data_IF_401764045706
#
_entry.id   IF_401764045706
#
_cell.length_a   1.000
_cell.length_b   1.000
_cell.length_c   1.000
_cell.angle_alpha   90.00
_cell.angle_beta   90.00
_cell.angle_gamma   90.00
#
_symmetry.space_group_name_H-M   'P 1'
#
loop_
_entity.id
_entity.type
_entity.pdbx_description
1 polymer ?
#
# COMPACT_ATOMS: atom_id res chain seq x y z
N UNK A 1 29.46 -18.67 -8.01
CA UNK A 1 30.08 -19.70 -8.41
C UNK A 1 29.90 -20.99 -8.51
N UNK A 2 29.14 -21.38 -7.09
CA UNK A 2 28.63 -22.48 -6.74
C UNK A 2 27.16 -23.09 -7.49
N UNK A 3 26.43 -22.19 -7.11
CA UNK A 3 25.22 -22.38 -7.96
C UNK A 3 25.46 -22.57 -9.59
N UNK A 4 25.96 -21.20 -10.36
CA UNK A 4 26.45 -21.80 -11.69
C UNK A 4 27.13 -22.69 -12.04
N UNK A 5 27.72 -23.40 -11.05
CA UNK A 5 28.51 -24.37 -11.17
C UNK A 5 27.11 -25.45 -11.37
N UNK A 6 26.16 -25.72 -10.01
CA UNK A 6 25.09 -26.22 -10.35
C UNK A 6 24.88 -26.49 -11.24
N UNK A 7 24.59 -25.47 -11.62
CA UNK A 7 23.21 -24.96 -13.01
C UNK A 7 24.00 -25.44 -14.18
N UNK A 8 25.32 -25.49 -14.49
CA UNK A 8 26.04 -26.13 -15.46
C UNK A 8 25.87 -27.48 -15.88
N UNK A 9 26.25 -27.95 -14.41
CA UNK A 9 25.67 -29.30 -14.46
C UNK A 9 24.33 -30.27 -14.38
N UNK A 10 23.12 -29.12 -14.41
CA UNK A 10 22.00 -29.72 -14.49
C UNK A 10 21.52 -29.47 -16.29
N UNK A 11 22.68 -28.72 -17.11
CA UNK A 11 22.32 -28.41 -18.39
C UNK A 11 22.27 -29.31 -19.14
N UNK A 12 20.98 -29.60 -19.97
CA UNK A 12 20.62 -30.61 -20.65
C UNK A 12 19.60 -31.48 -20.23
N UNK A 13 19.35 -32.84 -20.24
CA UNK A 13 18.46 -33.55 -19.81
C UNK A 13 19.10 -34.04 -18.72
N UNK A 14 18.40 -33.51 -17.28
CA UNK A 14 18.84 -34.13 -15.96
C UNK A 14 18.82 -35.15 -15.79
N UNK A 15 17.41 -35.54 -15.81
CA UNK A 15 17.20 -37.46 -15.93
C UNK A 15 18.53 -38.21 -16.37
N UNK A 16 19.56 -37.26 -17.16
CA UNK A 16 21.08 -38.38 -16.78
C UNK A 16 22.39 -38.02 -16.38
N UNK A 17 22.11 -37.11 -15.35
CA UNK A 17 22.87 -35.97 -14.88
C UNK A 17 22.85 -37.31 -13.39
N UNK A 18 24.12 -37.16 -12.54
CA UNK A 18 24.14 -37.61 -11.32
C UNK A 18 23.46 -37.01 -10.63
N UNK A 19 22.75 -36.25 -10.68
CA UNK A 19 21.76 -35.43 -9.76
C UNK A 19 20.28 -36.17 -9.98
N UNK A 20 19.74 -36.80 -10.83
CA UNK A 20 18.98 -37.33 -11.45
C UNK A 20 17.72 -37.37 -9.76
N UNK A 21 18.07 -38.63 -8.93
CA UNK A 21 17.43 -38.75 -7.75
C UNK A 21 17.22 -37.70 -7.20
N UNK A 22 17.88 -36.87 -6.73
CA UNK A 22 18.07 -35.70 -6.14
C UNK A 22 17.16 -34.16 -7.03
N UNK A 23 16.67 -34.48 -7.90
CA UNK A 23 16.33 -33.32 -8.59
C UNK A 23 14.81 -33.83 -8.92
N UNK A 24 15.14 -35.44 -9.35
CA UNK A 24 13.70 -36.03 -8.98
C UNK A 24 12.61 -35.58 -7.62
N UNK A 25 13.39 -36.22 -6.50
CA UNK A 25 12.92 -36.01 -5.36
C UNK A 25 12.57 -34.61 -5.25
N UNK A 26 13.31 -33.54 -5.56
CA UNK A 26 12.96 -32.02 -5.29
C UNK A 26 11.56 -31.45 -5.94
N UNK A 27 11.31 -32.41 -6.87
CA UNK A 27 10.45 -31.81 -7.97
C UNK A 27 9.07 -32.66 -7.36
N UNK A 28 9.06 -33.95 -7.29
CA UNK A 28 8.34 -34.47 -6.23
C UNK A 28 7.81 -33.55 -4.79
N UNK A 29 8.47 -33.35 -3.92
CA UNK A 29 8.11 -32.54 -2.97
C UNK A 29 7.96 -31.29 -3.37
N UNK A 30 8.13 -30.47 -4.62
CA UNK A 30 7.42 -29.12 -5.46
C UNK A 30 6.42 -29.79 -5.41
N UNK A 31 6.25 -30.22 -6.03
CA UNK A 31 4.32 -30.90 -6.05
C UNK A 31 3.57 -31.25 -5.31
N UNK A 32 3.93 -31.96 -4.47
CA UNK A 32 3.35 -32.00 -2.87
C UNK A 32 2.75 -31.23 -2.35
N UNK A 33 4.01 -30.15 -2.53
CA UNK A 33 3.65 -28.92 -1.37
C UNK A 33 2.70 -27.69 -2.33
N UNK A 34 3.01 -27.57 -3.86
CA UNK A 34 1.71 -27.09 -4.58
C UNK A 34 0.25 -27.93 -4.49
N UNK A 35 0.48 -28.77 -4.12
CA UNK A 35 -0.57 -29.71 -4.28
C UNK A 35 -1.48 -28.90 -2.83
N UNK A 36 -0.83 -29.59 -1.72
CA UNK A 36 -0.83 -29.16 0.13
C UNK A 36 -1.79 -27.39 -0.43
N UNK A 37 -0.75 -26.55 -1.19
CA UNK A 37 -1.23 -24.98 -0.92
C UNK A 37 -2.58 -25.09 -1.22
N UNK A 38 -2.68 -25.62 -2.46
CA UNK A 38 -3.50 -25.99 -3.37
C UNK A 38 -5.62 -25.83 -2.38
N UNK A 39 -5.12 -27.20 -1.92
CA UNK A 39 -5.82 -27.85 -1.05
C UNK A 39 -6.02 -27.01 0.19
N UNK A 40 -5.22 -26.20 1.05
CA UNK A 40 -5.46 -25.11 1.34
C UNK A 40 -5.78 -24.16 1.30
N UNK A 41 -5.71 -23.45 0.44
CA UNK A 41 -6.74 -22.49 -0.29
C UNK A 41 -7.69 -22.13 -0.54
N UNK A 42 -7.85 -23.69 -1.23
CA UNK A 42 -9.68 -24.06 -1.23
C UNK A 42 -10.42 -24.51 -0.54
N UNK A 43 -9.47 -24.97 0.94
CA UNK A 43 -10.64 -24.76 2.06
C UNK A 43 -10.79 -23.71 2.58
N UNK A 44 -9.88 -22.41 2.60
CA UNK A 44 -10.11 -21.13 3.00
C UNK A 44 -10.98 -20.44 2.31
N UNK A 45 -11.12 -21.06 1.00
CA UNK A 45 -12.10 -20.46 0.31
C UNK A 45 -13.53 -20.67 0.69
N UNK A 46 -13.45 -21.81 0.74
CA UNK A 46 -15.01 -22.46 1.58
C UNK A 46 -15.36 -22.32 3.02
N UNK A 47 -14.30 -22.04 3.87
CA UNK A 47 -14.81 -21.75 5.11
C UNK A 47 -15.12 -19.93 5.15
N UNK A 48 -14.49 -19.33 4.00
CA UNK A 48 -15.14 -17.63 3.77
C UNK A 48 -16.28 -18.61 3.11
N UNK A 49 -16.73 -18.12 2.34
CA UNK A 49 -17.95 -18.73 2.19
C UNK A 49 -19.10 -18.90 2.65
N UNK A 50 -18.46 -20.15 3.70
CA UNK A 50 -19.49 -20.45 4.65
C UNK A 50 -19.61 -19.58 5.61
N UNK A 51 -18.63 -18.21 5.94
CA UNK A 51 -18.66 -17.33 6.80
C UNK A 51 -19.46 -16.24 5.95
N UNK A 52 -19.24 -16.21 5.32
CA UNK A 52 -20.33 -15.04 4.93
C UNK A 52 -21.35 -15.14 4.61
N UNK A 53 -21.73 -16.43 3.97
CA UNK A 53 -23.22 -16.85 4.60
C UNK A 53 -24.03 -16.82 5.80
N UNK A 54 -23.21 -17.43 6.74
CA UNK A 54 -23.83 -17.51 7.91
C UNK A 54 -24.53 -15.79 8.37
N UNK A 55 -23.58 -14.91 7.53
CA UNK A 55 -23.53 -13.34 8.44
C UNK A 55 -24.61 -13.27 7.05
N UNK A 56 -25.10 -13.46 6.20
CA UNK A 56 -26.00 -13.08 5.36
C UNK A 56 -25.44 -11.71 4.13
N UNK A 57 -24.37 -12.44 3.88
CA UNK A 57 -23.58 -11.43 2.56
C UNK A 57 -23.07 -12.54 1.93
N UNK A 58 -23.66 -13.62 1.18
CA UNK A 58 -23.14 -14.65 0.20
C UNK A 58 -23.09 -14.17 -0.65
N UNK A 59 -23.98 -13.24 -1.69
CA UNK A 59 -23.77 -12.23 -2.32
C UNK A 59 -23.06 -11.88 -2.52
N UNK A 60 -21.96 -11.26 -1.82
CA UNK A 60 -21.21 -10.64 -2.14
C UNK A 60 -19.98 -11.21 -1.80
N UNK A 61 -20.07 -12.63 -1.56
CA UNK A 61 -19.10 -13.32 -1.69
C UNK A 61 -18.63 -14.16 -3.00
N UNK A 62 -17.14 -13.83 -3.44
CA UNK A 62 -16.72 -14.19 -4.37
C UNK A 62 -16.02 -15.98 -4.40
N UNK A 63 -16.42 -17.01 -4.97
CA UNK A 63 -15.62 -18.42 -4.54
C UNK A 63 -14.74 -18.61 -6.16
N UNK A 64 -14.96 -17.82 -7.17
CA UNK A 64 -14.15 -17.84 -8.14
C UNK A 64 -12.91 -17.29 -7.97
N UNK A 65 -11.98 -17.28 -9.28
CA UNK A 65 -10.81 -16.11 -9.24
C UNK A 65 -11.59 -14.67 -10.27
N UNK A 66 -12.37 -14.80 -10.00
CA UNK A 66 -12.82 -14.08 -11.30
C UNK A 66 -14.44 -13.09 -10.10
N UNK A 67 -14.63 -11.86 -10.44
CA UNK A 67 -15.24 -10.70 -9.68
C UNK A 67 -15.40 -9.96 -10.43
N UNK A 68 -16.93 -9.54 -11.11
CA UNK A 68 -17.18 -8.72 -11.67
C UNK A 68 -17.44 -7.19 -10.79
N UNK A 69 -16.68 -6.17 -10.57
CA UNK A 69 -16.95 -5.25 -9.77
C UNK A 69 -18.04 -4.18 -9.93
N UNK A 70 -18.71 -4.03 -11.35
CA UNK A 70 -19.51 -3.69 -11.45
C UNK A 70 -21.08 -4.00 -11.00
N UNK A 71 -20.99 -5.22 -10.70
CA UNK A 71 -22.51 -5.93 -10.06
C UNK A 71 -21.59 -5.89 -8.37
N UNK A 72 -21.03 -5.06 -7.71
CA UNK A 72 -20.93 -5.62 -6.02
C UNK A 72 -21.11 -4.33 -5.60
N UNK A 73 -22.44 -4.27 -4.46
CA UNK A 73 -22.90 -3.57 -3.82
C UNK A 73 -22.26 -2.71 -2.81
N UNK A 74 -21.25 -3.40 -2.39
CA UNK A 74 -20.03 -3.02 -1.56
C UNK A 74 -18.97 -2.62 -2.31
N UNK A 75 -18.86 -2.04 -3.19
CA UNK A 75 -17.72 -1.23 -3.92
C UNK A 75 -18.12 0.15 -4.45
N UNK A 76 -17.73 0.61 -4.33
CA UNK A 76 -18.09 2.31 -4.49
C UNK A 76 -16.66 2.93 -5.37
N UNK A 77 -16.46 3.31 -6.17
CA UNK A 77 -15.77 3.97 -7.25
C UNK A 77 -15.84 5.04 -7.41
N UNK A 78 -14.82 6.02 -7.50
CA UNK A 78 -14.87 7.45 -8.35
C UNK A 78 -14.21 7.32 -9.73
N UNK A 79 -15.48 8.34 -10.61
CA UNK A 79 -15.58 8.42 -11.62
C UNK A 79 -14.59 9.55 -11.98
N UNK A 80 -13.94 9.17 -13.02
CA UNK A 80 -13.60 10.56 -13.93
C UNK A 80 -14.05 11.98 -13.61
N UNK A 81 -13.93 12.74 -13.53
CA UNK A 81 -14.81 13.97 -14.01
C UNK A 81 -13.81 14.68 -15.44
N UNK A 82 -14.69 14.33 -16.02
CA UNK A 82 -14.30 15.37 -17.42
C UNK A 82 -14.24 16.76 -17.27
N UNK A 83 -13.17 17.40 -16.96
CA UNK A 83 -12.75 18.85 -16.66
C UNK A 83 -13.55 19.72 -17.01
N UNK A 84 -14.53 20.72 -16.17
CA UNK A 84 -14.54 22.25 -16.37
C UNK A 84 -14.93 22.78 -14.75
N UNK A 85 -14.99 22.56 -13.75
CA UNK A 85 -15.49 22.95 -12.79
C UNK A 85 -14.11 22.78 -11.52
N UNK A 86 -13.80 24.03 -10.80
CA UNK A 86 -13.24 24.42 -9.75
C UNK A 86 -13.97 22.97 -8.93
N UNK A 87 -12.97 22.03 -8.63
CA UNK A 87 -12.99 20.62 -7.65
C UNK A 87 -12.72 21.61 -6.44
N UNK A 88 -14.01 22.24 -5.44
CA UNK A 88 -13.93 22.52 -4.41
C UNK A 88 -13.79 21.13 -3.36
N UNK A 89 -13.83 20.14 -3.57
CA UNK A 89 -13.72 19.10 -2.76
C UNK A 89 -13.01 17.85 -3.12
N UNK A 90 -11.85 18.05 -2.86
CA UNK A 90 -10.58 17.23 -2.84
C UNK A 90 -10.86 15.73 -2.58
N UNK A 91 -11.72 15.45 -1.71
CA UNK A 91 -11.90 13.51 -1.64
C UNK A 91 -12.39 12.98 -2.63
N UNK A 92 -13.08 13.89 -3.86
CA UNK A 92 -13.89 12.76 -4.66
C UNK A 92 -12.93 12.89 -6.42
N UNK A 93 -11.86 13.78 -6.13
CA UNK A 93 -10.91 14.08 -7.10
C UNK A 93 -9.93 12.92 -7.57
N UNK A 94 -10.85 11.76 -8.62
CA UNK A 94 -10.15 10.52 -8.79
C UNK A 94 -8.24 10.44 -8.90
N UNK A 95 -7.77 9.32 -8.22
CA UNK A 95 -6.30 9.38 -8.25
C UNK A 95 -5.37 9.37 -9.45
N UNK A 96 -4.78 9.90 -9.74
CA UNK A 96 -3.95 9.67 -11.18
C UNK A 96 -4.25 10.52 -12.46
N UNK A 97 -5.31 11.42 -12.08
CA UNK A 97 -5.63 12.59 -13.03
C UNK A 97 -5.19 13.31 -12.64
N UNK A 98 -5.48 14.55 -13.70
CA UNK A 98 -3.89 15.67 -13.86
C UNK A 98 -4.64 16.77 -12.36
N UNK A 99 -6.43 16.63 -12.11
CA UNK A 99 -6.42 17.45 -11.26
C UNK A 99 -5.77 17.19 -9.62
N UNK A 100 -5.65 15.67 -9.35
CA UNK A 100 -5.13 15.15 -8.58
C UNK A 100 -3.75 15.45 -8.02
N UNK A 101 -2.93 15.36 -9.60
CA UNK A 101 -1.41 16.14 -9.83
C UNK A 101 -1.46 17.22 -9.34
N UNK A 102 -2.08 17.76 -9.56
CA UNK A 102 -2.22 19.69 -9.18
C UNK A 102 -2.48 20.26 -7.95
N UNK A 103 -3.07 19.28 -7.37
CA UNK A 103 -3.20 19.52 -5.68
C UNK A 103 -2.34 18.61 -5.09
N UNK A 104 -2.01 17.69 -5.50
CA UNK A 104 -1.09 16.91 -4.37
C UNK A 104 0.45 17.84 -4.63
N UNK A 105 0.86 18.62 -5.95
CA UNK A 105 1.55 19.59 -6.23
C UNK A 105 1.46 20.90 -5.11
N UNK A 106 0.51 21.09 -4.96
CA UNK A 106 0.62 22.36 -3.46
C UNK A 106 0.86 22.03 -2.22
N UNK A 107 1.78 20.08 -2.29
CA UNK A 107 1.80 19.95 -0.72
C UNK A 107 3.33 20.25 -0.62
N UNK A 108 4.20 20.45 0.71
CA UNK A 108 5.13 20.26 0.89
C UNK A 108 5.67 18.88 1.18
N UNK A 109 4.71 18.03 2.39
CA UNK A 109 4.88 16.80 2.53
C UNK A 109 3.54 15.71 1.58
N UNK A 110 3.85 14.71 1.10
CA UNK A 110 2.45 13.74 0.86
C UNK A 110 2.60 12.57 1.73
N UNK A 111 1.83 11.76 1.81
CA UNK A 111 1.55 10.58 2.40
C UNK A 111 3.02 9.44 2.35
N UNK A 112 2.75 9.38 1.30
CA UNK A 112 3.83 8.42 0.18
C UNK A 112 5.38 9.53 0.49
N UNK A 113 5.46 10.66 0.46
CA UNK A 113 6.73 11.09 0.64
C UNK A 113 7.58 11.33 1.97
N UNK A 114 6.04 11.53 3.43
CA UNK A 114 6.38 11.44 4.34
C UNK A 114 7.80 10.66 5.24
N UNK A 115 8.08 9.35 4.55
CA UNK A 115 9.50 8.62 5.37
C UNK A 115 10.40 9.35 4.70
N UNK A 116 10.71 10.31 3.43
CA UNK A 116 12.02 11.12 3.20
C UNK A 116 11.69 12.06 3.56
N UNK A 117 10.27 13.24 3.87
CA UNK A 117 10.31 14.25 4.20
C UNK A 117 11.02 14.41 6.23
N UNK A 118 10.80 13.21 6.34
CA UNK A 118 11.49 12.94 8.15
C UNK A 118 12.51 12.38 8.31
N UNK A 119 13.55 12.15 6.91
CA UNK A 119 14.93 11.30 6.52
C UNK A 119 15.14 10.52 7.86
N UNK A 120 13.73 9.48 7.63
CA UNK A 120 14.12 8.14 8.07
C UNK A 120 14.51 7.09 7.10
N UNK A 121 14.89 7.58 5.94
CA UNK A 121 15.91 6.59 4.88
C UNK A 121 17.69 7.30 5.44
N UNK A 122 17.82 8.73 4.65
CA UNK A 122 18.96 9.44 4.86
C UNK A 122 18.48 10.68 4.82
N UNK A 123 19.43 11.38 5.76
CA UNK A 123 19.71 12.98 5.63
C UNK A 123 19.85 13.39 4.11
N UNK A 124 20.58 12.99 2.85
CA UNK A 124 20.65 13.08 1.49
C UNK A 124 19.26 12.91 0.97
N UNK A 125 18.21 12.11 1.22
CA UNK A 125 16.89 12.00 0.92
C UNK A 125 16.19 12.73 1.31
N UNK A 126 16.35 13.34 2.44
CA UNK A 126 15.36 14.45 3.09
C UNK A 126 15.96 15.93 2.37
N UNK A 127 17.20 16.11 2.48
CA UNK A 127 17.59 17.02 1.17
C UNK A 127 17.23 17.54 0.03
N UNK A 128 17.05 16.36 -0.46
CA UNK A 128 16.21 15.95 -2.06
C UNK A 128 15.12 16.44 -2.21
N UNK A 129 14.14 15.79 -0.85
CA UNK A 129 12.55 16.43 -0.74
C UNK A 129 12.30 17.56 -0.80
N UNK A 130 13.31 18.04 0.21
CA UNK A 130 13.68 19.49 0.80
C UNK A 130 13.49 20.63 -0.43
N UNK A 131 14.63 20.26 -1.64
CA UNK A 131 15.01 21.21 -2.66
C UNK A 131 13.55 20.95 -3.73
N UNK A 132 13.06 19.46 -3.81
CA UNK A 132 12.05 19.83 -4.48
C UNK A 132 10.98 20.44 -4.26
N UNK A 133 10.70 20.41 -2.90
CA UNK A 133 9.43 21.77 -2.11
C UNK A 133 9.76 22.48 -2.33
N UNK A 134 11.22 23.76 -2.30
CA UNK A 134 11.25 24.88 -2.23
C UNK A 134 12.28 25.45 -3.18
N UNK A 135 12.69 25.12 -3.59
CA UNK A 135 14.10 25.38 -4.78
C UNK A 135 13.89 25.38 -6.51
N UNK A 136 12.59 24.85 -6.80
CA UNK A 136 12.34 25.70 -8.02
C UNK A 136 12.74 24.70 -9.36
N UNK A 137 14.02 24.33 -8.73
CA UNK A 137 14.86 23.62 -9.88
C UNK A 137 14.16 21.89 -9.72
N UNK A 138 12.95 21.92 -10.50
CA UNK A 138 12.20 20.66 -11.08
C UNK A 138 13.50 19.10 -11.83
N UNK A 139 14.07 19.47 -10.94
CA UNK A 139 15.16 17.99 -11.28
C UNK A 139 13.98 17.27 -10.95
N UNK A 140 12.54 16.93 -11.64
CA UNK A 140 12.17 15.50 -11.84
C UNK A 140 13.05 14.91 -12.44
N UNK A 141 14.12 13.99 -12.04
CA UNK A 141 14.59 12.76 -12.84
C UNK A 141 13.59 12.01 -13.22
N UNK A 142 13.25 12.21 -14.54
CA UNK A 142 12.43 10.78 -14.81
C UNK A 142 12.47 9.70 -14.19
N UNK A 143 11.29 8.44 -13.44
CA UNK A 143 12.21 7.55 -13.11
C UNK A 143 12.48 6.94 -13.68
N UNK A 144 13.37 5.26 -13.33
CA UNK A 144 14.35 4.95 -14.29
C UNK A 144 13.52 3.56 -14.95
N UNK A 145 13.41 3.36 -15.84
CA UNK A 145 12.52 2.37 -16.77
C UNK A 145 11.93 1.46 -15.93
N UNK A 146 12.65 0.59 -15.22
CA UNK A 146 12.81 -0.58 -14.13
C UNK A 146 11.92 0.28 -12.79
N UNK A 147 11.78 1.69 -12.27
CA UNK A 147 11.32 1.75 -11.56
C UNK A 147 9.47 2.32 -12.09
N UNK A 148 9.32 2.94 -13.30
CA UNK A 148 8.08 3.21 -14.04
C UNK A 148 7.89 1.24 -14.27
N UNK A 149 8.35 0.63 -14.70
CA UNK A 149 7.46 -0.76 -14.87
C UNK A 149 7.01 -1.23 -13.47
N UNK A 150 7.71 -0.25 -12.13
CA UNK A 150 7.23 -1.35 -10.98
C UNK A 150 6.08 -0.36 -10.38
N UNK A 151 6.01 1.02 -10.87
CA UNK A 151 4.77 1.72 -10.76
C UNK A 151 3.32 1.01 -11.97
N UNK A 152 3.75 0.86 -12.72
CA UNK A 152 2.68 0.26 -13.84
C UNK A 152 2.15 -0.61 -14.04
N UNK A 153 2.77 -1.92 -12.90
CA UNK A 153 2.64 -3.07 -12.46
C UNK A 153 1.89 -3.07 -11.33
N UNK A 154 2.32 -2.36 -10.46
CA UNK A 154 1.33 -1.61 -8.70
C UNK A 154 -0.04 -1.16 -9.48
N UNK A 155 -0.50 0.04 -10.49
CA UNK A 155 -1.33 0.24 -10.78
C UNK A 155 -2.36 -0.52 -11.39
N UNK A 156 -1.89 -1.34 -12.59
CA UNK A 156 -2.91 -2.59 -13.00
C UNK A 156 -3.39 -3.49 -12.34
N UNK A 157 -2.64 -4.04 -11.21
CA UNK A 157 -3.10 -5.00 -10.37
C UNK A 157 -4.07 -4.38 -8.84
N UNK A 158 -3.87 -2.76 -8.98
CA UNK A 158 -4.30 -2.77 -7.68
C UNK A 158 -6.38 -2.98 -7.83
N UNK A 159 -6.80 -2.70 -8.88
CA UNK A 159 -7.93 -3.00 -8.99
C UNK A 159 -8.54 -4.53 -8.43
N UNK A 160 -7.31 -5.74 -9.16
CA UNK A 160 -7.71 -6.96 -8.30
C UNK A 160 -7.47 -7.10 -6.86
N UNK A 161 -6.59 -6.41 -6.14
CA UNK A 161 -6.41 -5.99 -4.87
C UNK A 161 -8.20 -5.87 -4.11
N UNK A 162 -8.77 -4.61 -4.81
CA UNK A 162 -9.55 -4.18 -4.31
C UNK A 162 -10.61 -5.37 -4.63
N UNK A 163 -11.07 -5.88 -5.66
CA UNK A 163 -11.94 -7.46 -6.17
C UNK A 163 -11.64 -8.38 -4.82
N UNK A 164 -10.71 -8.11 -4.53
CA UNK A 164 -10.19 -9.27 -3.08
C UNK A 164 -10.79 -8.94 -1.86
N UNK A 165 -10.38 -7.45 -1.92
CA UNK A 165 -11.43 -6.79 -0.35
C UNK A 165 -12.54 -6.87 -0.73
N UNK A 166 -12.94 -6.60 -1.57
CA UNK A 166 -14.74 -6.52 -1.83
C UNK A 166 -15.46 -7.78 -1.79
N UNK A 167 -14.68 -8.78 -2.43
CA UNK A 167 -15.41 -10.19 -2.94
C UNK A 167 -14.80 -11.02 -1.65
N UNK A 168 -13.78 -10.99 -1.16
CA UNK A 168 -13.16 -12.40 -0.56
C UNK A 168 -13.18 -11.88 1.44
N UNK A 169 -12.77 -10.62 1.57
CA UNK A 169 -12.07 -9.75 3.08
C UNK A 169 -13.60 -9.47 3.61
N UNK A 170 -13.96 -7.95 2.84
CA UNK A 170 -15.07 -7.65 3.82
C UNK A 170 -16.37 -8.65 4.23
N UNK A 171 -16.77 -9.60 2.82
CA UNK A 171 -17.96 -10.17 3.81
C UNK A 171 -17.72 -11.36 5.07
N UNK A 172 -16.11 -11.69 4.87
CA UNK A 172 -15.78 -12.68 6.20
C UNK A 172 -15.29 -11.44 7.48
N UNK A 173 -14.61 -10.46 7.07
CA UNK A 173 -14.29 -9.93 8.45
C UNK A 173 -14.88 -8.62 8.78
N UNK A 174 -15.59 -7.92 7.99
CA UNK A 174 -15.95 -7.00 7.73
C UNK A 174 -17.49 -6.79 7.66
N UNK A 175 -18.42 -6.66 8.43
CA UNK A 175 -19.96 -7.69 8.26
C UNK A 175 -20.44 -5.63 7.93
N UNK A 176 -21.34 -5.89 6.85
CA UNK A 176 -22.13 -4.96 6.53
C UNK A 176 -21.20 -3.63 6.48
N UNK A 177 -20.21 -3.46 5.71
CA UNK A 177 -19.42 -3.21 5.42
C UNK A 177 -19.14 -2.75 3.86
N UNK A 178 -18.69 -1.75 3.13
CA UNK A 178 -18.12 -1.22 1.67
C UNK A 178 -16.81 -0.59 2.03
N UNK A 179 -16.16 -0.66 0.69
CA UNK A 179 -15.57 0.22 -0.18
C UNK A 179 -15.19 1.30 -0.64
N UNK A 180 -15.01 2.14 -0.55
CA UNK A 180 -14.85 3.40 -0.96
C UNK A 180 -13.82 3.87 -1.58
N UNK A 181 -13.44 3.93 -2.84
CA UNK A 181 -12.39 4.64 -3.19
C UNK A 181 -12.31 6.18 -2.80
N UNK A 182 -11.11 6.99 -2.70
CA UNK A 182 -10.96 7.71 -1.87
C UNK A 182 -9.61 8.72 -2.81
N UNK A 183 -10.21 9.76 -2.94
CA UNK A 183 -9.18 10.89 -3.62
C UNK A 183 -8.05 11.45 -2.92
N UNK A 184 -8.09 12.81 -2.22
CA UNK A 184 -7.08 13.34 -1.51
C UNK A 184 -7.55 14.16 -0.60
N UNK A 185 -6.64 14.35 0.60
CA UNK A 185 -6.97 14.85 1.75
C UNK A 185 -5.71 15.74 2.49
N UNK A 186 -6.35 16.77 2.79
CA UNK A 186 -5.46 17.76 3.23
C UNK A 186 -5.27 17.39 4.82
N UNK A 187 -4.29 16.89 5.64
CA UNK A 187 -3.96 16.07 7.14
C UNK A 187 -4.03 17.36 8.02
N UNK A 188 -5.09 17.52 8.21
CA UNK A 188 -5.14 18.48 9.47
C UNK A 188 -5.05 18.55 10.67
N UNK A 189 -5.00 17.02 11.06
CA UNK A 189 -5.04 16.60 12.75
C UNK A 189 -3.51 16.91 12.83
N UNK A 190 -3.00 17.48 14.14
CA UNK A 190 -1.71 17.78 13.91
C UNK A 190 -1.08 19.07 13.12
N UNK A 191 -2.24 19.87 12.32
CA UNK A 191 -1.04 20.69 11.29
C UNK A 191 -2.47 22.01 11.59
N UNK A 192 -1.94 23.16 11.60
CA UNK A 192 -2.71 24.51 11.25
C UNK A 192 -2.78 24.97 10.17
N UNK A 193 -3.45 26.07 9.77
CA UNK A 193 -3.30 26.76 8.51
C UNK A 193 -2.14 27.13 8.18
N UNK A 194 -1.21 27.82 9.40
CA UNK A 194 0.17 28.40 9.41
C UNK A 194 1.49 26.94 9.43
N UNK A 195 0.76 25.84 9.18
CA UNK A 195 1.81 24.14 9.24
C UNK A 195 2.31 24.23 7.66
N UNK A 196 2.94 23.09 7.36
CA UNK A 196 3.38 22.83 5.90
C UNK A 196 1.84 21.80 5.77
N UNK A 197 1.59 22.48 4.56
CA UNK A 197 0.69 21.13 3.97
C UNK A 197 1.02 19.70 3.71
N UNK A 198 0.20 18.68 4.24
CA UNK A 198 0.61 17.78 3.88
C UNK A 198 -0.84 16.99 3.55
N UNK A 199 -0.24 16.48 2.51
CA UNK A 199 -1.61 15.92 1.22
C UNK A 199 -1.75 14.77 1.36
N UNK A 200 -2.46 13.56 1.37
CA UNK A 200 -2.48 12.31 1.80
C UNK A 200 -3.66 11.48 0.43
N UNK A 201 -3.22 10.13 0.28
CA UNK A 201 -4.23 10.27 -0.91
C UNK A 201 -4.69 8.36 -0.51
N UNK A 202 -5.33 8.17 0.27
CA UNK A 202 -5.79 7.00 0.38
C UNK A 202 -6.39 6.16 -0.48
N UNK A 203 -5.68 4.59 -0.82
CA UNK A 203 -6.09 4.05 -1.85
C UNK A 203 -7.91 3.47 -1.41
N UNK A 204 -7.92 3.68 -0.45
CA UNK A 204 -9.58 4.18 -0.18
C UNK A 204 -10.31 3.93 1.53
N UNK A 205 -11.14 3.78 2.06
CA UNK A 205 -11.68 3.21 2.95
C UNK A 205 -12.31 2.66 2.85
N UNK A 206 -12.81 1.76 4.04
CA UNK A 206 -14.02 1.01 4.70
C UNK A 206 -14.95 1.67 5.49
N UNK A 207 -16.24 1.57 4.73
CA UNK A 207 -17.23 2.47 5.91
C UNK A 207 -18.74 1.41 6.16
N UNK A 208 -19.10 1.67 7.17
CA UNK A 208 -20.41 0.95 7.91
C UNK A 208 -21.55 1.26 7.00
N UNK A 209 -22.71 0.73 7.40
CA UNK A 209 -23.81 0.99 6.79
C UNK A 209 -24.46 2.45 7.04
N UNK A 210 -24.04 3.25 8.17
CA UNK A 210 -24.47 4.28 8.19
C UNK A 210 -23.32 5.53 7.58
N UNK A 211 -22.67 5.32 6.13
CA UNK A 211 -21.56 5.84 6.06
C UNK A 211 -20.52 6.02 6.60
N UNK A 212 -20.06 5.87 8.03
CA UNK A 212 -19.22 5.98 8.30
C UNK A 212 -18.28 5.36 8.39
N UNK A 213 -16.59 5.90 8.03
CA UNK A 213 -15.23 5.54 8.16
C UNK A 213 -15.14 4.80 8.95
N UNK A 214 -14.75 3.58 8.77
CA UNK A 214 -14.22 2.36 10.10
C UNK A 214 -12.72 2.24 9.92
N UNK A 215 -12.13 1.87 8.73
CA UNK A 215 -10.76 1.51 8.24
C UNK A 215 -10.48 2.53 7.09
N UNK A 216 -9.05 3.42 7.29
CA UNK A 216 -8.02 3.54 6.12
C UNK A 216 -8.15 2.57 5.50
N UNK A 217 -7.52 2.46 3.65
CA UNK A 217 -6.97 1.46 3.71
C UNK A 217 -6.07 1.65 2.21
N UNK A 218 -4.82 0.62 2.70
CA UNK A 218 -3.59 1.45 2.02
C UNK A 218 -3.07 -0.14 0.91
N UNK A 219 -3.25 -0.48 -0.32
CA UNK A 219 -3.22 -1.07 -1.02
C UNK A 219 -1.77 -1.03 -1.74
N UNK A 220 -1.24 -2.34 -1.57
CA UNK A 220 0.53 -2.48 -2.62
C UNK A 220 -0.29 -3.80 -3.68
N UNK A 221 0.60 -3.60 -4.35
CA UNK A 221 1.01 -5.22 -5.12
C UNK A 221 2.48 -4.83 -5.99
N UNK A 222 3.27 -5.48 -5.10
CA UNK A 222 4.51 -5.98 -4.85
C UNK A 222 5.29 -6.03 -6.10
N UNK A 223 5.63 -5.70 -7.20
CA UNK A 223 6.50 -6.23 -8.61
C UNK A 223 6.88 -7.28 -8.21
N UNK A 224 6.83 -8.42 -9.06
CA UNK A 224 7.60 -9.94 -8.44
C UNK A 224 8.89 -9.50 -8.47
N UNK A 225 9.37 -9.72 -7.35
CA UNK A 225 11.07 -9.17 -7.70
C UNK A 225 11.97 -10.75 -8.03
N UNK A 226 12.99 -10.87 -7.72
CA UNK A 226 14.17 -12.24 -8.31
C UNK A 226 13.43 -13.07 -7.68
N UNK A 227 13.76 -14.00 -7.63
CA UNK A 227 13.25 -15.71 -7.67
C UNK A 227 13.13 -15.97 -6.00
N UNK A 228 13.20 -15.40 -4.92
CA UNK A 228 13.27 -15.64 -3.91
C UNK A 228 12.90 -15.08 -2.89
N UNK A 229 11.71 -13.90 -3.16
CA UNK A 229 11.25 -13.04 -2.75
C UNK A 229 9.94 -13.24 -2.11
N UNK A 230 8.99 -13.41 -1.18
CA UNK A 230 7.32 -13.43 -1.36
C UNK A 230 6.50 -12.33 -1.71
N UNK A 231 5.51 -12.71 -2.65
CA UNK A 231 4.86 -12.58 -3.59
C UNK A 231 4.19 -10.53 -3.24
N UNK A 232 4.13 -11.12 -1.50
CA UNK A 232 3.15 -10.37 -0.72
C UNK A 232 4.26 -10.20 0.24
N UNK A 233 3.72 -8.91 1.39
CA UNK A 233 4.50 -8.79 2.32
C UNK A 233 3.52 -9.00 3.66
N UNK A 234 4.18 -9.95 4.22
CA UNK A 234 3.32 -10.74 5.70
C UNK A 234 3.69 -9.43 6.65
N UNK A 235 4.36 -8.30 6.89
CA UNK A 235 4.28 -7.65 8.05
C UNK A 235 4.42 -5.90 6.84
N UNK A 236 3.83 -4.97 7.61
CA UNK A 236 3.83 -3.51 7.35
C UNK A 236 5.25 -3.07 7.60
N UNK A 237 5.60 -2.96 5.86
CA UNK A 237 7.12 -2.44 5.87
C UNK A 237 7.41 -1.06 6.69
N UNK A 238 8.57 -0.84 7.72
CA UNK A 238 8.43 0.02 8.52
C UNK A 238 7.90 1.80 7.64
N UNK A 239 9.14 1.49 6.69
CA UNK A 239 8.95 2.52 5.78
C UNK A 239 7.73 3.26 5.56
N UNK A 240 6.65 2.53 5.14
CA UNK A 240 4.78 3.03 4.75
C UNK A 240 4.69 3.65 6.39
N UNK A 241 5.17 3.29 7.90
CA UNK A 241 4.62 3.76 8.97
C UNK A 241 3.85 5.05 8.91
N UNK A 242 4.92 6.04 8.65
CA UNK A 242 4.76 7.42 8.80
C UNK A 242 3.15 7.93 7.57
N UNK A 243 3.20 6.93 6.71
CA UNK A 243 2.22 6.84 5.38
C UNK A 243 1.25 6.61 5.64
N UNK A 244 0.86 5.43 6.23
CA UNK A 244 -0.75 4.85 6.87
C UNK A 244 -1.19 5.56 8.08
N UNK A 245 -0.27 6.36 9.16
CA UNK A 245 -0.52 7.35 10.21
C UNK A 245 -1.14 8.60 9.40
N UNK A 246 -0.28 9.11 8.30
CA UNK A 246 -1.21 10.29 7.80
C UNK A 246 -2.55 9.98 7.20
N UNK A 247 -2.47 8.72 6.61
CA UNK A 247 -4.06 8.08 5.54
C UNK A 247 -4.96 8.68 7.24
N UNK A 248 -4.81 7.58 8.26
CA UNK A 248 -5.50 7.37 9.47
C UNK A 248 -5.98 8.61 9.92
N UNK A 249 -5.20 9.51 10.10
CA UNK A 249 -5.10 11.31 10.81
C UNK A 249 -5.78 12.22 9.62
N UNK A 250 -5.75 11.59 8.67
CA UNK A 250 -6.68 12.77 8.01
C UNK A 250 -8.39 12.26 7.47
N UNK A 251 -8.40 10.88 7.55
CA UNK A 251 -9.33 10.44 7.43
C UNK A 251 -10.21 10.59 8.77
N UNK A 252 -9.62 10.68 9.72
CA UNK A 252 -10.09 10.66 11.28
C UNK A 252 -10.44 9.15 11.59
N UNK A 253 -9.80 8.17 11.36
CA UNK A 253 -9.76 6.84 11.98
C UNK A 253 -8.70 6.74 12.91
N UNK A 254 -9.20 5.34 13.22
CA UNK A 254 -8.02 4.95 14.00
C UNK A 254 -7.19 3.47 13.94
N UNK A 255 -7.80 3.37 12.44
CA UNK A 255 -7.70 1.70 12.00
C UNK A 255 -7.10 1.82 10.47
N UNK A 256 -6.14 1.14 10.09
CA UNK A 256 -6.06 0.79 8.46
C UNK A 256 -5.74 -0.98 8.31
N UNK A 257 -6.45 -0.53 7.52
CA UNK A 257 -5.80 -2.25 6.75
C UNK A 257 -4.71 -1.76 5.52
N UNK A 258 -3.75 -2.61 5.86
CA UNK A 258 -2.82 -2.40 4.67
C UNK A 258 -2.84 -4.07 3.93
N UNK A 259 -2.69 -4.24 2.83
CA UNK A 259 -3.19 -4.99 2.13
C UNK A 259 -2.09 -5.33 1.23
N UNK A 260 -1.61 -6.17 0.57
CA UNK A 260 -0.35 -6.62 0.06
C UNK A 260 -1.04 -7.85 -1.07
N UNK A 261 -0.64 -7.32 -2.24
CA UNK A 261 -1.48 -8.54 -3.26
C UNK A 261 -0.42 -8.76 -4.15
N UNK A 262 -0.62 -10.32 -4.86
CA UNK A 262 -0.06 -10.85 -5.62
C UNK A 262 -1.14 -11.50 -6.32
N UNK A 263 -1.13 -12.13 -7.51
CA UNK A 263 -2.03 -13.43 -8.37
C UNK A 263 -1.99 -14.74 -7.36
N UNK A 264 -1.13 -14.75 -6.43
CA UNK A 264 -1.34 -16.05 -5.71
C UNK A 264 -1.72 -15.81 -4.53
N UNK A 265 -1.51 -15.16 -3.65
CA UNK A 265 -2.22 -14.57 -2.78
C UNK A 265 -2.29 -12.90 -2.10
N UNK A 266 -3.06 -12.84 -1.30
CA UNK A 266 -3.08 -11.38 -0.53
C UNK A 266 -3.05 -11.22 0.83
N UNK A 267 -2.21 -10.59 1.38
CA UNK A 267 -2.35 -10.37 3.19
C UNK A 267 -2.96 -9.08 3.64
N UNK A 268 -3.69 -9.28 4.70
CA UNK A 268 -4.18 -8.36 4.82
C UNK A 268 -3.45 -7.85 6.52
N UNK A 269 -2.99 -6.95 6.68
CA UNK A 269 -2.56 -6.36 8.10
C UNK A 269 -3.39 -5.50 8.62
N UNK A 270 -4.03 -5.49 9.66
CA UNK A 270 -4.85 -4.29 10.78
C UNK A 270 -3.36 -3.69 11.31
N UNK A 271 -3.44 -2.15 11.10
CA UNK A 271 -2.91 -1.21 12.11
C UNK A 271 -3.44 -0.49 12.70
N UNK A 272 -3.35 -0.06 13.99
CA UNK A 272 -3.81 1.07 15.09
C UNK A 272 -3.33 2.15 15.04
N UNK A 273 -3.38 3.24 14.97
CA UNK A 273 -3.17 4.97 15.41
C UNK A 273 -2.22 4.92 16.84
N UNK A 274 -1.17 5.34 16.23
CA UNK A 274 -0.19 5.53 17.13
C UNK A 274 -0.14 7.19 17.75
N UNK A 275 -0.71 7.51 18.33
CA UNK A 275 -0.58 9.25 18.53
C UNK A 275 0.66 9.67 18.92
N UNK A 276 1.80 8.71 19.78
CA UNK A 276 2.74 8.97 20.13
C UNK A 276 3.69 9.20 18.76
N UNK A 277 3.68 8.35 18.07
CA UNK A 277 4.62 8.61 16.64
C UNK A 277 4.03 9.53 15.51
N UNK A 278 2.54 9.86 15.96
CA UNK A 278 2.14 11.10 15.02
C UNK A 278 2.47 12.06 15.43
N UNK A 279 2.25 12.48 17.22
CA UNK A 279 3.13 13.41 17.57
C UNK A 279 4.22 14.07 16.70
N UNK A 280 5.23 12.93 17.14
CA UNK A 280 6.77 13.01 16.89
C UNK A 280 6.57 13.26 14.88
N UNK A 281 6.03 12.82 14.42
CA UNK A 281 6.27 12.82 13.16
C UNK A 281 5.76 14.18 12.53
N UNK A 282 4.39 15.22 13.18
CA UNK A 282 4.33 16.36 12.71
C UNK A 282 5.00 17.14 13.52
N UNK A 283 5.28 17.13 15.05
CA UNK A 283 6.64 18.15 14.96
C UNK A 283 8.13 18.15 14.51
N UNK A 284 8.25 16.80 13.64
CA UNK A 284 9.72 17.05 12.76
C UNK A 284 9.54 17.67 11.50
N UNK A 285 8.01 17.21 11.33
CA UNK A 285 7.77 18.16 9.84
C UNK A 285 7.41 19.27 9.92
N UNK A 286 6.79 20.21 11.22
CA UNK A 286 6.46 21.37 11.53
C UNK A 286 8.22 22.13 11.59
N UNK A 287 8.68 21.73 12.53
CA UNK A 287 10.38 22.20 12.68
C UNK A 287 10.91 21.49 11.55
N UNK A 288 10.57 21.22 10.08
CA UNK A 288 11.80 21.24 8.90
C UNK A 288 11.54 22.00 7.90
N UNK A 289 9.87 21.94 7.69
CA UNK A 289 8.69 22.58 6.63
C UNK A 289 8.01 23.88 6.75
N UNK A 290 7.85 24.17 8.18
CA UNK A 290 6.95 25.21 8.77
C UNK A 290 7.35 26.38 8.21
N UNK A 291 6.77 27.44 8.97
CA UNK A 291 7.24 28.79 8.56
C UNK A 291 8.54 29.38 8.74
N UNK A 292 9.24 28.99 9.75
CA UNK A 292 10.67 29.33 9.65
C UNK A 292 11.58 28.06 9.12
N UNK A 293 11.26 27.28 7.89
CA UNK A 293 12.00 26.36 7.26
C UNK A 293 13.36 26.79 7.28
N UNK A 294 14.39 25.79 7.26
CA UNK A 294 15.34 25.52 6.72
C UNK A 294 15.90 24.69 6.14
N UNK A 295 16.96 24.03 5.22
CA UNK A 295 17.11 22.85 4.61
C UNK A 295 18.21 22.13 5.72
N UNK A 296 17.66 20.91 6.36
CA UNK A 296 18.27 20.57 7.07
C UNK A 296 19.76 20.01 6.82
N UNK A 297 20.80 20.05 8.06
CA UNK A 297 22.34 20.05 7.40
C UNK A 297 22.45 18.56 8.52
N UNK A 298 21.76 18.42 9.31
CA UNK A 298 21.81 17.00 10.08
C UNK A 298 20.32 16.58 10.20
N UNK A 299 20.44 15.31 10.91
CA UNK A 299 19.64 14.09 10.99
C UNK A 299 18.41 15.46 12.32
N UNK A 300 16.62 15.29 12.79
CA UNK A 300 16.34 16.34 13.48
C UNK A 300 16.59 15.33 14.86
N UNK A 301 16.69 16.10 15.84
CA UNK A 301 17.20 15.25 17.19
C UNK A 301 16.05 13.86 17.35
N UNK A 302 15.17 14.21 17.33
CA UNK A 302 13.56 12.97 17.53
C UNK A 302 14.01 11.40 16.59
N UNK A 303 14.91 11.76 15.64
CA UNK A 303 14.42 10.94 14.75
C UNK A 303 15.10 9.52 15.26
N UNK A 304 16.32 9.57 16.31
CA UNK A 304 16.44 7.92 16.96
C UNK A 304 14.86 7.68 17.93
N UNK A 305 14.66 8.32 18.82
CA UNK A 305 13.25 8.14 19.49
C UNK A 305 11.98 7.72 18.43
N UNK A 306 11.63 8.14 16.82
CA UNK A 306 10.76 7.91 16.25
C UNK A 306 11.32 6.65 15.32
N UNK A 307 12.56 6.29 15.22
CA UNK A 307 13.51 4.77 15.25
C UNK A 307 12.53 3.66 16.32
N UNK A 308 12.82 3.87 17.22
CA UNK A 308 12.54 3.29 17.86
C UNK A 308 11.54 2.32 17.82
N UNK A 309 10.66 3.86 18.33
CA UNK A 309 8.68 3.48 18.28
C UNK A 309 8.43 2.67 17.04
N UNK A 310 8.86 2.92 15.99
CA UNK A 310 8.65 2.08 14.90
C UNK A 310 9.02 1.02 14.73
N UNK A 311 10.15 0.51 15.57
CA UNK A 311 10.92 -0.59 15.58
C UNK A 311 10.42 -1.53 16.64
N UNK A 312 9.70 -1.10 17.50
CA UNK A 312 8.97 -1.53 18.85
C UNK A 312 7.49 -2.31 18.81
#
# INVERSE_FOLDING_TARGET
>A
MAYDKFLKMTEGDWRKSRYAFVISSLKTSLFEISSCIEDALSCIDKLGCITAEMRGLRNLYCEGKVLDLNRQDNFYCLQIQNDKSDVSDSSIVKQRSDAWHKIRNTAHVTGSTCNKALGLETLKKQQMHYKQVFNEEHVTESPSKELQMRFDYGTANEINCVATLTGKVLPVFYEQSSYFEEGCYTCRNGFTETMPTVIVSPDGSIRNNNGQIILAVEIKCPYPGKTFTTPVQYAIPKYYIPQILCEMAALKTDKLIFLSYSQESTSVLEASFDESIWTLICKIINDVYGSNHKMPTKLHPLIPTLRQQIDE
#
